data_IF_213641911991
#
_entry.id   IF_213641911991
#
_cell.length_a   1.000
_cell.length_b   1.000
_cell.length_c   1.000
_cell.angle_alpha   90.00
_cell.angle_beta   90.00
_cell.angle_gamma   90.00
#
_symmetry.space_group_name_H-M   'P 1'
#
loop_
_entity.id
_entity.type
_entity.pdbx_description
1 polymer ?
#
# COMPACT_ATOMS: atom_id res chain seq x y z
N UNK A 1 4.27 -3.63 4.37
CA UNK A 1 2.96 -3.36 5.11
C UNK A 1 3.28 -3.85 6.80
N UNK A 2 4.52 -5.26 6.85
CA UNK A 2 4.81 -5.55 8.45
C UNK A 2 3.37 -5.74 8.63
N UNK A 3 2.64 -6.41 8.61
CA UNK A 3 1.80 -7.71 8.81
C UNK A 3 1.74 -9.21 8.51
N UNK A 4 2.27 -9.95 10.00
CA UNK A 4 2.28 -11.18 9.83
C UNK A 4 1.00 -12.41 10.04
N UNK A 5 -0.10 -12.39 9.34
CA UNK A 5 -0.99 -12.70 9.11
C UNK A 5 -1.27 -14.04 9.94
N UNK A 6 0.05 -14.95 10.09
CA UNK A 6 -0.20 -16.28 10.50
C UNK A 6 0.21 -16.07 12.32
N UNK A 7 0.58 -14.77 12.64
CA UNK A 7 1.19 -15.06 13.97
C UNK A 7 0.11 -13.56 14.51
N UNK A 8 -0.48 -13.28 13.36
CA UNK A 8 -1.12 -11.87 13.97
C UNK A 8 -0.51 -10.68 15.20
N UNK A 9 0.42 -10.48 14.15
CA UNK A 9 1.53 -9.72 14.50
C UNK A 9 1.09 -8.19 13.11
N UNK A 10 1.92 -7.16 14.14
CA UNK A 10 1.99 -5.92 12.85
C UNK A 10 2.85 -5.44 13.76
N UNK A 11 3.65 -4.22 12.61
CA UNK A 11 4.55 -3.44 12.67
C UNK A 11 4.30 -1.85 12.00
N UNK A 12 4.09 -1.03 12.91
CA UNK A 12 3.52 0.16 12.46
C UNK A 12 4.68 1.01 12.46
N UNK A 13 3.97 1.71 10.98
CA UNK A 13 5.52 2.96 10.56
C UNK A 13 4.34 4.55 10.97
N UNK A 14 5.22 4.93 12.10
CA UNK A 14 4.72 6.31 12.31
C UNK A 14 2.95 5.95 12.87
N UNK A 15 3.00 5.01 13.88
CA UNK A 15 1.35 4.82 14.04
C UNK A 15 0.80 3.68 13.17
N UNK A 16 0.88 3.99 12.20
CA UNK A 16 -0.06 3.62 10.98
C UNK A 16 -1.16 4.80 10.26
N UNK A 17 -0.89 5.95 10.59
CA UNK A 17 -1.72 6.84 10.23
C UNK A 17 -1.64 7.26 8.96
N UNK A 18 -0.20 6.91 7.88
CA UNK A 18 -0.21 7.80 6.79
C UNK A 18 -1.18 7.07 5.52
N UNK A 19 -1.93 7.29 4.75
CA UNK A 19 -2.84 6.94 3.76
C UNK A 19 -1.78 6.66 2.34
N UNK A 20 -2.38 6.32 1.97
CA UNK A 20 -1.77 5.24 1.08
C UNK A 20 -2.67 4.64 -0.08
N UNK A 21 -1.85 5.12 -1.23
CA UNK A 21 -2.29 4.50 -2.44
C UNK A 21 -1.95 3.21 -2.69
N UNK A 22 -2.97 1.77 -2.68
CA UNK A 22 -2.70 0.46 -2.88
C UNK A 22 -3.29 0.09 -4.25
N UNK A 23 -3.44 -1.12 -4.79
CA UNK A 23 -3.77 -1.93 -5.78
C UNK A 23 -3.77 -3.35 -5.46
N UNK A 24 -4.85 -3.71 -5.82
CA UNK A 24 -4.98 -5.49 -6.11
C UNK A 24 -4.20 -5.84 -6.99
N UNK A 25 -3.71 -7.25 -7.01
CA UNK A 25 -3.13 -8.11 -8.25
C UNK A 25 -4.40 -7.77 -9.42
N UNK A 26 -5.29 -8.01 -8.69
CA UNK A 26 -6.67 -8.43 -9.87
C UNK A 26 -6.80 -6.91 -10.54
N UNK A 27 -6.61 -6.18 -10.07
CA UNK A 27 -7.06 -4.80 -10.57
C UNK A 27 -5.74 -4.17 -11.58
N UNK A 28 -4.65 -4.57 -11.18
CA UNK A 28 -3.17 -4.01 -11.99
C UNK A 28 -3.57 -4.77 -13.30
N UNK A 29 -3.92 -6.46 -13.08
CA UNK A 29 -3.87 -7.01 -14.25
C UNK A 29 -5.28 -6.97 -15.25
N UNK A 30 -6.53 -6.01 -14.53
CA UNK A 30 -7.74 -5.82 -15.77
C UNK A 30 -7.52 -4.42 -16.46
N UNK A 31 -6.22 -3.59 -15.63
CA UNK A 31 -6.08 -2.20 -16.01
C UNK A 31 -5.14 -1.99 -17.30
N UNK A 32 -4.02 -3.29 -16.87
CA UNK A 32 -3.20 -3.63 -17.78
C UNK A 32 -3.91 -3.87 -19.29
N UNK A 33 -5.01 -4.94 -18.89
CA UNK A 33 -5.68 -5.53 -20.81
C UNK A 33 -6.39 -4.35 -21.07
N UNK A 34 -7.10 -3.75 -20.24
CA UNK A 34 -7.93 -2.83 -20.36
C UNK A 34 -7.36 -1.22 -21.24
N UNK A 35 -5.52 -1.12 -20.55
CA UNK A 35 -4.99 -0.11 -21.46
C UNK A 35 -4.70 -0.68 -22.59
N UNK A 36 -4.41 -1.53 -22.65
CA UNK A 36 -4.09 -2.07 -24.29
C UNK A 36 -5.23 -2.81 -25.44
N UNK A 37 -6.21 -2.14 -24.92
CA UNK A 37 -6.87 -2.68 -25.51
C UNK A 37 -7.85 -1.62 -26.68
N UNK A 38 -7.96 -1.85 -28.13
CA UNK A 38 -8.40 -1.30 -29.29
C UNK A 38 -9.17 0.26 -28.65
N UNK A 39 -10.07 -0.28 -27.64
CA UNK A 39 -11.06 1.12 -27.15
C UNK A 39 -10.58 2.24 -26.52
N UNK A 40 -9.48 1.63 -25.76
CA UNK A 40 -8.78 2.40 -24.89
C UNK A 40 -7.31 3.17 -24.97
N UNK A 41 -6.72 2.39 -26.15
CA UNK A 41 -5.11 2.55 -26.54
C UNK A 41 -5.07 4.14 -27.30
N UNK A 42 -5.93 4.23 -28.17
CA UNK A 42 -5.60 5.86 -28.28
C UNK A 42 -5.47 6.92 -26.83
N UNK A 43 -6.44 6.86 -26.17
CA UNK A 43 -6.51 7.62 -25.01
C UNK A 43 -5.41 7.44 -23.91
N UNK A 44 -5.19 5.82 -23.83
CA UNK A 44 -3.93 5.79 -23.09
C UNK A 44 -2.92 5.99 -23.16
N UNK A 45 -1.90 6.29 -24.80
CA UNK A 45 -0.78 6.29 -25.04
C UNK A 45 -0.34 7.49 -25.16
N UNK A 46 1.30 7.35 -24.24
CA UNK A 46 1.73 8.06 -24.21
C UNK A 46 1.21 8.87 -22.91
N UNK A 47 0.54 8.36 -22.03
CA UNK A 47 -0.29 9.39 -20.77
C UNK A 47 0.16 8.74 -19.39
N UNK A 48 0.40 9.33 -18.49
CA UNK A 48 0.18 8.57 -17.26
C UNK A 48 -0.70 8.30 -16.86
N UNK A 49 -1.11 6.77 -16.13
CA UNK A 49 -2.59 6.01 -16.17
C UNK A 49 -1.73 5.57 -14.56
N UNK A 50 -2.80 6.84 -13.34
CA UNK A 50 -2.83 5.92 -12.34
C UNK A 50 -4.14 5.22 -11.79
N UNK A 51 -3.89 4.43 -11.33
CA UNK A 51 -4.71 3.06 -10.43
C UNK A 51 -4.92 3.75 -9.01
N UNK A 52 -5.95 3.50 -8.41
CA UNK A 52 -5.88 3.01 -6.83
C UNK A 52 -7.21 2.24 -6.69
N UNK A 53 -7.13 0.87 -6.21
CA UNK A 53 -7.92 -0.15 -5.61
C UNK A 53 -8.44 0.64 -4.32
N UNK A 54 -7.55 0.69 -3.71
CA UNK A 54 -7.64 1.98 -2.03
C UNK A 54 -6.82 2.76 -1.92
N UNK A 55 -7.33 4.01 -1.28
CA UNK A 55 -6.48 4.72 -0.64
C UNK A 55 -6.77 4.38 1.20
N UNK A 56 -5.74 3.59 1.72
CA UNK A 56 -5.91 3.48 3.31
C UNK A 56 -4.73 3.51 4.11
N UNK A 57 -4.90 3.42 5.33
CA UNK A 57 -3.63 3.58 6.49
C UNK A 57 -3.67 2.08 6.63
N UNK A 58 -2.23 1.60 7.35
CA UNK A 58 -2.12 0.59 8.24
C UNK A 58 -2.68 0.12 9.15
N UNK A 59 -3.67 1.44 10.07
CA UNK A 59 -4.36 1.39 10.98
C UNK A 59 -5.57 1.09 10.85
N UNK A 60 -6.18 1.79 9.77
CA UNK A 60 -7.35 1.38 9.24
C UNK A 60 -7.82 -0.20 8.69
N UNK A 61 -6.66 -0.88 7.90
CA UNK A 61 -6.23 -2.25 7.65
C UNK A 61 -6.02 -2.63 9.00
N UNK A 62 -5.40 -2.94 9.83
CA UNK A 62 -5.06 -3.66 11.08
C UNK A 62 -6.80 -3.89 11.91
N UNK A 63 -7.48 -2.69 11.73
CA UNK A 63 -8.80 -2.51 12.30
C UNK A 63 -9.58 -3.60 11.75
N UNK A 64 -9.42 -3.67 10.45
CA UNK A 64 -10.62 -4.68 9.27
C UNK A 64 -10.39 -6.04 9.93
N UNK A 65 -8.88 -6.28 9.33
CA UNK A 65 -8.47 -7.69 9.91
C UNK A 65 -8.63 -7.88 11.56
N UNK A 66 -8.65 -7.19 12.18
CA UNK A 66 -8.92 -7.78 13.62
C UNK A 66 -10.86 -7.61 14.02
N UNK A 67 -11.48 -6.60 13.19
CA UNK A 67 -12.75 -7.09 13.01
C UNK A 67 -13.40 -8.49 11.91
N UNK A 68 -12.51 -8.61 11.52
CA UNK A 68 -12.95 -9.72 10.41
C UNK A 68 -12.15 -11.34 11.18
N UNK A 69 -11.11 -11.22 11.85
CA UNK A 69 -10.59 -12.18 12.23
C UNK A 69 -11.65 -12.17 13.87
N UNK A 70 -12.55 -11.43 14.13
CA UNK A 70 -12.86 -11.24 15.96
C UNK A 70 -11.38 -11.21 16.93
N UNK A 71 -10.48 -11.00 16.32
CA UNK A 71 -8.90 -11.23 17.59
C UNK A 71 -8.56 -10.05 17.62
N UNK A 72 -7.96 -9.66 18.66
CA UNK A 72 -7.00 -8.30 18.64
C UNK A 72 -5.31 -8.97 17.91
N UNK A 73 -4.55 -8.14 17.45
CA UNK A 73 -3.44 -8.23 16.92
C UNK A 73 -2.55 -7.55 17.35
N UNK A 74 -1.73 -8.38 17.86
CA UNK A 74 -0.34 -7.97 18.99
C UNK A 74 0.71 -6.48 17.95
N UNK A 75 0.87 -5.52 18.45
CA UNK A 75 1.74 -4.40 17.46
C UNK A 75 2.96 -4.73 18.38
N UNK A 76 3.76 -5.62 17.67
CA UNK A 76 5.36 -5.78 17.71
C UNK A 76 6.35 -4.85 18.23
N UNK A 77 5.69 -3.57 17.11
CA UNK A 77 6.56 -2.80 16.85
C UNK A 77 6.43 -1.10 16.34
N UNK A 78 6.53 -0.17 16.87
CA UNK A 78 6.13 0.90 16.09
C UNK A 78 7.86 1.62 15.45
N UNK A 79 7.91 1.69 14.31
CA UNK A 79 8.90 2.79 14.06
C UNK A 79 8.75 4.07 13.89
N UNK A 80 9.14 4.67 14.63
CA UNK A 80 9.75 6.27 13.77
C UNK A 80 10.29 6.58 12.14
N UNK A 81 9.69 6.93 11.51
CA UNK A 81 10.08 6.92 10.10
C UNK A 81 11.26 7.89 9.51
N UNK A 82 10.89 8.95 9.91
CA UNK A 82 12.20 9.78 10.19
C UNK A 82 13.42 9.57 10.59
N UNK A 83 13.61 8.69 11.58
CA UNK A 83 14.32 8.27 12.55
C UNK A 83 15.38 7.17 11.98
N UNK A 84 14.14 5.81 11.55
CA UNK A 84 14.70 5.05 10.50
C UNK A 84 15.27 5.12 9.15
N UNK A 85 14.95 6.10 8.56
CA UNK A 85 15.18 6.85 7.41
C UNK A 85 16.95 7.13 7.59
N UNK A 86 16.90 7.70 9.38
CA UNK A 86 18.51 8.47 9.19
C UNK A 86 19.19 7.58 9.02
N UNK A 87 18.87 6.52 9.97
CA UNK A 87 19.78 5.32 10.45
C UNK A 87 20.27 4.56 9.08
N UNK A 88 19.01 4.33 8.52
CA UNK A 88 19.70 3.47 6.73
C UNK A 88 20.05 4.20 6.09
N UNK A 89 20.05 5.45 5.66
CA UNK A 89 21.33 6.54 4.86
C UNK A 89 22.16 6.33 5.79
N UNK A 90 22.88 6.37 7.08
CA UNK A 90 24.02 6.09 7.64
C UNK A 90 24.69 4.58 7.42
N UNK A 91 23.49 3.21 7.38
CA UNK A 91 24.11 2.30 6.85
C UNK A 91 24.63 2.23 5.43
N UNK A 92 23.74 2.42 5.01
CA UNK A 92 24.14 3.03 2.89
C UNK A 92 25.43 3.50 3.21
N UNK A 93 25.54 4.19 3.68
CA UNK A 93 27.14 4.78 3.54
C UNK A 93 28.33 3.82 4.20
N UNK A 94 27.89 2.81 4.80
CA UNK A 94 28.65 1.91 5.35
C UNK A 94 28.82 0.89 4.44
N UNK A 95 28.04 0.56 2.53
CA UNK A 95 28.23 -0.30 2.40
C UNK A 95 26.74 -1.32 2.50
N UNK A 96 25.98 -0.87 3.91
CA UNK A 96 25.47 -1.90 4.43
C UNK A 96 24.14 -1.97 3.82
N UNK A 97 23.63 -2.89 2.84
CA UNK A 97 22.13 -2.12 2.15
C UNK A 97 21.22 -3.52 3.17
N UNK A 98 21.77 -4.23 3.97
CA UNK A 98 20.35 -5.07 4.82
C UNK A 98 18.88 -4.64 5.00
N UNK A 99 18.82 -3.11 5.34
CA UNK A 99 17.58 -2.34 5.70
C UNK A 99 17.50 -1.57 4.55
N UNK A 100 17.94 -1.23 3.53
CA UNK A 100 17.78 -0.38 2.27
C UNK A 100 16.20 -0.75 1.89
N UNK A 101 14.95 -2.08 2.27
CA UNK A 101 13.96 -2.02 1.37
C UNK A 101 13.10 -1.00 2.89
N UNK A 102 13.66 -0.51 3.78
CA UNK A 102 12.91 0.65 4.70
C UNK A 102 12.42 1.77 4.41
N UNK A 103 13.51 2.13 3.25
CA UNK A 103 13.43 3.37 2.90
C UNK A 103 12.27 3.79 2.04
N UNK A 104 11.70 2.48 1.44
CA UNK A 104 10.32 2.03 0.21
C UNK A 104 9.30 2.16 1.55
N UNK A 105 9.97 1.13 2.95
CA UNK A 105 8.47 1.43 4.01
C UNK A 105 8.05 2.90 4.23
N UNK A 106 9.60 4.08 4.93
CA UNK A 106 9.54 5.12 5.27
C UNK A 106 8.71 5.90 3.78
N UNK A 107 8.99 6.22 2.93
CA UNK A 107 8.22 6.50 1.27
C UNK A 107 6.84 6.16 1.47
N UNK A 108 6.20 4.85 1.80
CA UNK A 108 5.00 4.26 1.94
C UNK A 108 4.19 4.59 3.02
N UNK A 109 4.51 4.77 4.05
CA UNK A 109 4.05 4.47 5.47
C UNK A 109 4.62 5.59 6.64
N UNK A 110 5.27 6.48 6.26
CA UNK A 110 5.71 7.87 6.99
C UNK A 110 4.44 8.64 6.55
N UNK A 111 4.76 9.78 8.08
CA UNK A 111 3.44 10.68 8.41
C UNK A 111 4.17 12.31 6.76
N UNK A 112 5.10 11.92 6.51
CA UNK A 112 5.61 12.93 5.93
C UNK A 112 4.89 13.45 4.73
N UNK A 113 4.63 12.03 4.11
CA UNK A 113 4.01 12.57 2.61
C UNK A 113 2.88 11.24 2.30
N UNK A 114 2.08 11.11 1.99
CA UNK A 114 0.51 10.18 1.16
C UNK A 114 1.05 9.79 0.12
N UNK A 115 1.97 8.60 0.01
CA UNK A 115 2.24 7.58 -1.17
C UNK A 115 0.96 7.76 -2.35
N UNK A 116 1.53 8.08 -3.71
CA UNK A 116 0.58 7.91 -4.71
C UNK A 116 -1.12 8.20 -4.13
N UNK A 117 -1.33 9.06 -3.75
CA UNK A 117 -2.90 9.52 -3.65
C UNK A 117 -3.30 10.67 -4.67
N UNK A 118 -3.59 9.78 -5.62
CA UNK A 118 -3.97 11.18 -6.70
C UNK A 118 -5.26 11.22 -6.66
N UNK A 119 -5.55 12.83 -6.64
CA UNK A 119 -7.10 13.15 -6.58
C UNK A 119 -7.93 12.27 -8.02
N UNK A 120 -7.33 11.98 -9.29
CA UNK A 120 -7.94 11.42 -10.32
C UNK A 120 -7.16 10.26 -10.74
N UNK A 121 -8.10 9.11 -10.81
CA UNK A 121 -7.99 7.92 -11.00
C UNK A 121 -8.77 7.46 -12.28
N UNK A 122 -8.03 6.39 -13.19
CA UNK A 122 -8.29 6.14 -14.36
C UNK A 122 -9.16 4.83 -14.20
N UNK A 123 -9.76 4.32 -13.21
CA UNK A 123 -10.39 3.29 -12.61
C UNK A 123 -11.59 3.08 -13.40
N UNK A 124 -12.80 4.28 -13.66
CA UNK A 124 -13.96 4.34 -13.95
C UNK A 124 -13.72 4.46 -15.96
N UNK A 125 -12.64 4.84 -16.16
CA UNK A 125 -12.42 5.38 -17.52
C UNK A 125 -11.91 3.68 -18.01
N UNK A 126 -11.33 3.17 -17.50
CA UNK A 126 -10.57 1.66 -17.98
C UNK A 126 -12.09 1.27 -17.28
N UNK A 127 -13.38 1.01 -16.55
CA UNK A 127 -14.48 -0.02 -16.68
C UNK A 127 -13.87 -0.46 -15.56
N UNK A 128 -13.02 -0.33 -14.60
CA UNK A 128 -12.38 -1.52 -13.46
C UNK A 128 -13.83 -1.62 -12.59
N UNK A 129 -13.91 -2.26 -12.03
CA UNK A 129 -15.33 -2.83 -11.11
C UNK A 129 -15.05 -2.25 -9.66
N UNK A 130 -15.53 -1.40 -9.06
CA UNK A 130 -15.43 -1.40 -7.42
C UNK A 130 -15.26 -2.85 -6.72
N UNK A 131 -14.36 -2.28 -6.05
CA UNK A 131 -14.31 -3.34 -4.62
C UNK A 131 -13.83 -3.09 -2.99
N UNK A 132 -14.52 -4.27 -2.53
CA UNK A 132 -14.31 -3.44 -1.12
C UNK A 132 -13.02 -3.73 -0.18
N UNK A 133 -12.11 -3.24 0.20
CA UNK A 133 -11.18 -3.36 0.96
C UNK A 133 -11.55 -4.37 2.17
N UNK A 134 -12.75 -4.43 2.71
CA UNK A 134 -12.85 -5.34 3.89
C UNK A 134 -13.43 -6.84 3.26
N UNK A 135 -14.03 -6.77 2.32
CA UNK A 135 -14.35 -8.28 1.34
C UNK A 135 -13.00 -8.68 1.12
N UNK A 136 -12.04 -8.14 0.65
CA UNK A 136 -10.36 -8.44 -0.36
C UNK A 136 -9.90 -9.04 1.35
N UNK A 137 -9.89 -8.23 2.22
CA UNK A 137 -8.65 -8.70 3.35
C UNK A 137 -9.70 -9.63 4.02
N UNK A 138 -10.83 -9.92 3.58
CA UNK A 138 -11.68 -11.07 4.20
C UNK A 138 -11.36 -12.20 3.44
N UNK A 139 -11.10 -12.36 2.37
CA UNK A 139 -10.65 -13.17 1.46
C UNK A 139 -9.18 -14.06 1.93
N UNK A 140 -8.37 -13.01 2.76
CA UNK A 140 -7.11 -13.76 3.30
C UNK A 140 -7.04 -14.56 4.60
N UNK A 141 -7.84 -14.50 5.00
CA UNK A 141 -8.40 -15.79 6.17
C UNK A 141 -9.20 -17.27 6.37
#
# INVERSE_FOLDING_TARGET
>A
MGFNLKAREVTLWDDGEALFSTNTRATIGKALVAILSDKNLDKTKNQYVYLSSYITSQKEILAICEKVTGTKWKIVERVDASERMKKVHEELKNNDFSSALDLLRVATYGKEKELCKWENTWNKELCLADQSLEDDIAALF
#
